data_IF_567300754024
#
_entry.id   IF_567300754024
#
_cell.length_a   1.000
_cell.length_b   1.000
_cell.length_c   1.000
_cell.angle_alpha   90.00
_cell.angle_beta   90.00
_cell.angle_gamma   90.00
#
_symmetry.space_group_name_H-M   'P 1'
#
loop_
_entity.id
_entity.type
_entity.pdbx_description
1 polymer ?
#
# COMPACT_ATOMS: atom_id res chain seq x y z
N UNK A 1 -19.69 8.89 -10.52
CA UNK A 1 -19.13 9.15 -8.92
C UNK A 1 -18.43 7.76 -8.79
N UNK A 2 -17.22 8.17 -9.27
CA UNK A 2 -15.88 6.86 -8.86
C UNK A 2 -15.97 7.33 -7.46
N UNK A 3 -15.66 5.43 -6.60
CA UNK A 3 -15.85 5.70 -5.65
C UNK A 3 -14.27 5.39 -5.26
N UNK A 4 -13.57 6.28 -4.94
CA UNK A 4 -11.75 6.11 -4.31
C UNK A 4 -11.59 5.50 -3.75
N UNK A 5 -11.15 4.23 -4.02
CA UNK A 5 -10.77 2.91 -3.61
C UNK A 5 -9.95 3.40 -2.13
N UNK A 6 -9.72 2.66 -1.34
CA UNK A 6 -8.81 2.59 -0.40
C UNK A 6 -7.27 2.61 -1.09
N UNK A 7 -7.28 2.02 -1.86
CA UNK A 7 -5.85 1.51 -2.65
C UNK A 7 -5.21 2.59 -3.38
N UNK A 8 -6.51 3.46 -4.43
CA UNK A 8 -6.12 4.78 -5.11
C UNK A 8 -5.49 5.70 -4.33
N UNK A 9 -6.29 6.24 -2.86
CA UNK A 9 -5.72 6.68 -1.71
C UNK A 9 -4.39 6.52 -1.39
N UNK A 10 -3.96 5.12 -1.02
CA UNK A 10 -2.79 5.00 -0.69
C UNK A 10 -1.69 5.06 -1.70
N UNK A 11 -2.03 4.51 -3.10
CA UNK A 11 -1.12 4.93 -4.15
C UNK A 11 -1.00 6.68 -4.22
N UNK A 12 -1.87 7.17 -4.31
CA UNK A 12 -1.58 8.54 -4.21
C UNK A 12 -0.21 9.27 -2.98
N UNK A 13 -0.41 8.74 -1.96
CA UNK A 13 0.16 8.66 -0.58
C UNK A 13 1.80 8.23 -0.88
N UNK A 14 1.84 7.54 -1.29
CA UNK A 14 3.37 6.73 -1.93
C UNK A 14 3.78 7.76 -3.22
N UNK A 15 3.10 8.18 -4.36
CA UNK A 15 3.67 8.79 -5.08
C UNK A 15 3.95 10.12 -4.90
N UNK A 16 3.25 10.44 -3.46
CA UNK A 16 3.48 12.51 -3.28
C UNK A 16 4.82 11.87 -2.07
N UNK A 17 4.80 10.69 -1.48
CA UNK A 17 6.31 10.70 -0.76
C UNK A 17 7.46 10.14 -1.43
N UNK A 18 7.45 9.69 -2.19
CA UNK A 18 8.68 9.46 -3.69
C UNK A 18 9.17 10.85 -4.33
N UNK A 19 7.70 12.45 -4.41
CA UNK A 19 8.02 13.14 -5.24
C UNK A 19 8.47 14.00 -3.94
N UNK A 20 8.99 13.53 -2.80
CA UNK A 20 9.95 14.65 -1.62
C UNK A 20 11.23 14.57 -1.84
N UNK A 21 11.95 14.10 -2.66
CA UNK A 21 13.66 14.01 -3.13
C UNK A 21 14.62 13.76 -2.06
N UNK A 22 14.43 13.33 -1.10
CA UNK A 22 15.49 12.72 -0.46
C UNK A 22 14.79 11.18 -0.03
N UNK A 23 15.77 9.99 -0.02
CA UNK A 23 15.55 8.98 1.02
C UNK A 23 14.74 8.85 2.03
N UNK A 24 15.49 9.75 2.89
CA UNK A 24 15.01 9.30 4.48
C UNK A 24 13.28 10.11 4.27
N UNK A 25 13.06 11.22 3.47
CA UNK A 25 11.70 11.80 3.45
C UNK A 25 10.90 10.71 2.85
N UNK A 26 11.25 10.20 1.50
CA UNK A 26 10.62 8.83 0.86
C UNK A 26 10.27 8.08 2.22
N UNK A 27 11.09 7.62 2.63
CA UNK A 27 11.03 6.19 3.39
C UNK A 27 10.26 6.51 4.33
N UNK A 28 10.01 7.99 4.95
CA UNK A 28 8.83 8.46 6.84
C UNK A 28 7.75 8.66 5.94
N UNK A 29 7.62 9.38 4.35
CA UNK A 29 6.50 9.12 3.56
C UNK A 29 5.67 8.01 3.39
N UNK A 30 6.05 7.13 3.13
CA UNK A 30 5.81 5.70 2.14
C UNK A 30 5.01 5.26 3.58
N UNK A 31 6.15 5.10 4.88
CA UNK A 31 5.91 4.74 6.41
C UNK A 31 4.54 5.08 6.90
N UNK A 32 4.46 6.33 6.74
CA UNK A 32 3.25 7.15 6.97
C UNK A 32 1.78 6.66 6.21
N UNK A 33 1.82 6.76 5.12
CA UNK A 33 0.92 6.50 4.30
C UNK A 33 0.24 4.95 4.35
N UNK A 34 1.08 4.31 4.62
CA UNK A 34 1.09 2.50 4.41
C UNK A 34 0.36 2.53 5.92
N UNK A 35 1.01 3.18 7.30
CA UNK A 35 0.20 2.71 8.43
C UNK A 35 -0.94 3.19 8.59
N UNK A 36 -1.28 4.80 8.10
CA UNK A 36 -2.76 5.21 8.16
C UNK A 36 -3.66 4.23 6.89
N UNK A 37 -3.58 3.68 6.58
CA UNK A 37 -4.30 2.45 4.98
C UNK A 37 -4.70 1.39 6.34
N UNK A 38 -3.72 0.75 7.18
CA UNK A 38 -3.46 -0.16 7.25
C UNK A 38 -4.57 0.03 8.51
N UNK A 39 -4.27 1.23 9.55
CA UNK A 39 -4.82 1.44 10.51
C UNK A 39 -6.33 1.90 10.63
N UNK A 40 -6.77 2.71 9.65
CA UNK A 40 -8.08 2.94 8.96
C UNK A 40 -8.96 1.96 8.34
N UNK A 41 -8.26 0.44 8.20
CA UNK A 41 -8.56 -0.61 7.45
C UNK A 41 -9.55 -0.54 5.86
N UNK A 42 -8.67 0.86 5.59
CA UNK A 42 -9.24 1.56 3.72
C UNK A 42 -8.67 0.43 2.66
N UNK A 43 -7.46 -0.49 3.12
CA UNK A 43 -6.85 -1.48 2.67
C UNK A 43 -7.57 -2.68 2.65
N UNK A 44 -8.34 -3.54 1.96
CA UNK A 44 -9.21 -4.83 1.95
C UNK A 44 -8.38 -5.56 0.76
N UNK A 45 -7.42 -6.93 1.22
CA UNK A 45 -6.36 -7.28 0.42
C UNK A 45 -7.71 -8.53 -0.16
N UNK A 46 -7.51 -8.98 -1.85
CA UNK A 46 -8.66 -10.01 -1.76
C UNK A 46 -8.23 -11.26 -1.49
N UNK A 47 -9.21 -12.11 -0.88
CA UNK A 47 -8.81 -13.41 -0.42
C UNK A 47 -7.95 -14.36 -1.05
N UNK A 48 -7.66 -14.27 -2.11
CA UNK A 48 -6.40 -15.19 -2.98
C UNK A 48 -4.94 -14.44 -2.43
N UNK A 49 -4.77 -13.47 -1.58
CA UNK A 49 -3.85 -13.02 -1.44
C UNK A 49 -3.39 -13.40 0.07
N UNK A 50 -4.66 -13.35 0.74
CA UNK A 50 -4.61 -13.92 2.23
C UNK A 50 -4.32 -15.52 1.89
N UNK A 51 -3.73 -16.23 1.09
CA UNK A 51 -3.66 -17.44 0.80
C UNK A 51 -2.67 -18.24 1.31
N UNK A 52 -2.01 -18.58 2.69
CA UNK A 52 -0.88 -19.21 2.68
C UNK A 52 -0.09 -20.10 1.02
N UNK A 53 1.43 -20.08 0.98
CA UNK A 53 1.75 -21.13 0.42
C UNK A 53 3.08 -22.31 1.12
N UNK A 54 2.62 -23.81 1.17
CA UNK A 54 2.98 -24.55 2.13
C UNK A 54 4.24 -24.43 2.25
N UNK A 55 5.17 -24.27 1.24
CA UNK A 55 6.56 -24.55 1.00
C UNK A 55 7.53 -23.22 0.74
N UNK A 56 6.85 -21.78 0.82
CA UNK A 56 7.61 -20.78 0.78
C UNK A 56 7.07 -19.21 0.74
N UNK A 57 7.25 -18.59 0.99
CA UNK A 57 6.69 -16.99 1.38
C UNK A 57 5.71 -16.28 0.02
N UNK A 58 5.02 -16.50 -0.02
CA UNK A 58 3.88 -15.85 -0.83
C UNK A 58 3.92 -14.60 -1.32
N UNK A 59 5.01 -14.17 -1.92
CA UNK A 59 4.96 -13.04 -3.11
C UNK A 59 3.65 -12.91 -4.10
N UNK A 60 3.03 -11.72 -4.03
CA UNK A 60 1.82 -11.74 -4.86
C UNK A 60 1.73 -9.74 -5.59
N UNK A 61 1.54 -9.68 -6.80
CA UNK A 61 1.82 -8.39 -6.97
C UNK A 61 0.15 -7.44 -6.55
N UNK A 62 0.45 -6.71 -5.91
CA UNK A 62 -0.90 -5.90 -5.79
C UNK A 62 -1.11 -4.77 -6.58
N UNK A 63 -0.51 -4.00 -7.27
CA UNK A 63 -0.06 -3.07 -8.14
C UNK A 63 1.18 -2.65 -9.02
N UNK A 64 0.74 -2.33 -9.49
CA UNK A 64 2.12 -1.91 -10.69
C UNK A 64 2.00 -0.27 -11.46
#
# INVERSE_FOLDING_TARGET
MLVETGVDRLIEGIDRAVGLGSVEATAAGVKAALSEAVRSGALRLPESFCRPRAESYARRLLHR
#
